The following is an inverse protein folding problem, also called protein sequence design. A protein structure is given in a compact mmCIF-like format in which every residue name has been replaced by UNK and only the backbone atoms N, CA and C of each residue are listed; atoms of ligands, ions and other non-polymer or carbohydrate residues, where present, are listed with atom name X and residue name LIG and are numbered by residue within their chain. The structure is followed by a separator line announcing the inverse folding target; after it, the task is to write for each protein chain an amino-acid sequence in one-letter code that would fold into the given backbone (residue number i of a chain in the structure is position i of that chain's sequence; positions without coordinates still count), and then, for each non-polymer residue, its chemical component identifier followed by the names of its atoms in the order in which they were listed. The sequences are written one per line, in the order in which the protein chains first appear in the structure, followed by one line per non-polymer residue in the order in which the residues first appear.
data_IF_359726513025
#
_entry.id   IF_359726513025
#
_cell.length_a   1.000
_cell.length_b   1.000
_cell.length_c   1.000
_cell.angle_alpha   90.00
_cell.angle_beta   90.00
_cell.angle_gamma   90.00
#
_symmetry.space_group_name_H-M   'P 1'
#
loop_
_entity.id
_entity.type
_entity.pdbx_description
1 polymer ?
#
# COMPACT_ATOMS: atom_id res chain seq x y z
N UNK A 1 -28.20 -7.22 -17.70
CA UNK A 1 -28.78 -7.41 -16.36
C UNK A 1 -27.86 -7.00 -15.23
N UNK A 2 -28.32 -6.13 -14.14
CA UNK A 2 -27.08 -5.62 -13.08
C UNK A 2 -27.17 -6.81 -12.30
N UNK A 3 -25.98 -7.49 -11.23
CA UNK A 3 -25.57 -8.10 -10.53
C UNK A 3 -25.39 -7.35 -9.77
N UNK A 4 -25.61 -7.92 -8.29
CA UNK A 4 -24.86 -6.94 -6.94
C UNK A 4 -24.47 -7.50 -6.39
N UNK A 5 -23.43 -7.55 -5.60
CA UNK A 5 -22.44 -8.57 -4.52
C UNK A 5 -22.90 -7.86 -2.86
N UNK A 6 -23.33 -8.77 -2.32
CA UNK A 6 -23.85 -8.20 -1.06
C UNK A 6 -22.73 -8.77 0.26
N UNK A 7 -22.14 -7.32 0.41
CA UNK A 7 -20.76 -7.08 1.37
C UNK A 7 -21.34 -7.56 2.84
N UNK A 8 -20.94 -8.02 3.76
CA UNK A 8 -21.14 -8.36 5.37
C UNK A 8 -19.80 -7.80 5.94
N UNK A 9 -19.59 -6.58 6.57
CA UNK A 9 -18.56 -5.70 7.26
C UNK A 9 -18.51 -6.64 9.11
N UNK A 10 -17.39 -6.71 9.22
CA UNK A 10 -17.35 -7.91 10.63
C UNK A 10 -16.71 -7.07 11.04
N UNK A 11 -15.74 -6.06 10.64
CA UNK A 11 -14.76 -4.89 11.74
C UNK A 11 -14.28 -4.29 10.87
N UNK A 12 -14.18 -2.80 11.56
CA UNK A 12 -13.69 -1.76 10.65
C UNK A 12 -11.88 -2.24 10.72
N UNK A 13 -11.67 -1.99 9.38
CA UNK A 13 -10.67 -2.34 8.36
C UNK A 13 -9.55 -0.91 8.88
N UNK A 14 -8.74 -1.54 9.18
CA UNK A 14 -7.46 -0.70 9.73
C UNK A 14 -6.10 -1.20 8.84
N UNK A 15 -6.20 -2.01 8.69
CA UNK A 15 -4.33 -2.34 7.93
C UNK A 15 -4.95 -2.19 6.37
N UNK A 16 -3.83 -1.52 5.72
CA UNK A 16 -3.91 -1.28 4.56
C UNK A 16 -3.87 -2.30 3.21
N UNK A 17 -4.68 -2.28 2.33
CA UNK A 17 -4.94 -3.48 0.90
C UNK A 17 -4.15 -3.63 0.62
N UNK A 18 -3.73 -5.18 -0.15
CA UNK A 18 -2.78 -5.07 -1.09
C UNK A 18 -3.35 -5.01 -2.26
N UNK A 19 -2.38 -4.61 -3.84
CA UNK A 19 -3.35 -4.69 -4.76
C UNK A 19 -3.38 -6.25 -5.44
N UNK A 20 -4.57 -6.50 -6.23
CA UNK A 20 -4.89 -7.56 -6.69
C UNK A 20 -4.21 -7.94 -7.18
N UNK A 21 -3.52 -9.20 -7.56
CA UNK A 21 -2.63 -9.34 -8.78
C UNK A 21 -3.53 -9.61 -10.37
N UNK A 22 -3.03 -9.77 -11.11
CA UNK A 22 -3.84 -9.77 -12.47
C UNK A 22 -3.32 -11.16 -12.63
N UNK A 23 -4.76 -12.07 -13.24
CA UNK A 23 -4.92 -13.20 -12.81
C UNK A 23 -5.85 -14.01 -14.37
N UNK A 24 -5.65 -15.02 -14.64
CA UNK A 24 -5.59 -15.20 -16.15
C UNK A 24 -7.31 -16.35 -16.08
N UNK A 25 -7.14 -16.63 -14.96
CA UNK A 25 -8.68 -17.53 -14.43
C UNK A 25 -9.47 -17.15 -13.15
N UNK A 26 -10.75 -18.11 -13.23
CA UNK A 26 -11.60 -17.84 -12.38
C UNK A 26 -11.25 -17.51 -11.20
N UNK A 27 -11.38 -18.97 -10.86
CA UNK A 27 -10.45 -19.36 -9.22
C UNK A 27 -9.68 -18.41 -8.51
N UNK A 28 -8.85 -18.28 -9.64
CA UNK A 28 -7.92 -17.50 -9.05
C UNK A 28 -8.57 -15.47 -8.96
N UNK A 29 -9.59 -15.34 -9.58
CA UNK A 29 -9.86 -14.04 -9.64
C UNK A 29 -10.81 -13.73 -8.42
N UNK A 30 -11.39 -15.23 -8.24
CA UNK A 30 -12.32 -15.41 -7.27
C UNK A 30 -11.40 -15.60 -5.95
N UNK A 31 -10.44 -15.98 -5.75
CA UNK A 31 -9.62 -16.18 -4.43
C UNK A 31 -9.26 -14.92 -4.42
N UNK A 32 -8.39 -14.16 -5.35
CA UNK A 32 -8.23 -12.34 -5.22
C UNK A 32 -9.29 -11.38 -4.27
N UNK A 33 -10.55 -12.05 -5.15
CA UNK A 33 -11.72 -10.80 -4.67
C UNK A 33 -11.82 -11.50 -2.99
N UNK A 34 -12.15 -12.79 -2.63
CA UNK A 34 -11.92 -13.18 -0.90
C UNK A 34 -10.86 -12.77 -0.14
N UNK A 35 -9.91 -12.56 -0.75
CA UNK A 35 -8.47 -12.56 0.15
C UNK A 35 -8.93 -11.18 0.16
N UNK A 36 -8.73 -10.01 -0.39
CA UNK A 36 -9.19 -8.34 -0.56
C UNK A 36 -10.02 -8.38 0.86
N UNK A 37 -11.59 -8.84 0.71
CA UNK A 37 -12.34 -8.75 1.69
C UNK A 37 -12.07 -9.15 3.05
N UNK A 38 -11.28 -10.16 2.89
CA UNK A 38 -10.40 -10.60 4.28
C UNK A 38 -9.59 -9.57 5.22
N UNK A 39 -8.43 -8.99 4.19
CA UNK A 39 -7.85 -8.01 4.87
C UNK A 39 -8.46 -7.01 5.16
N UNK A 40 -9.55 -7.02 5.28
CA UNK A 40 -10.97 -5.49 5.59
C UNK A 40 -11.56 -6.10 6.42
N UNK A 41 -11.78 -7.33 7.04
CA UNK A 41 -12.30 -7.77 7.72
C UNK A 41 -13.84 -7.75 7.65
N UNK A 42 -14.25 -8.09 5.83
CA UNK A 42 -15.11 -8.39 5.37
C UNK A 42 -15.75 -9.67 4.93
N UNK A 43 -16.64 -10.39 4.73
CA UNK A 43 -17.27 -11.34 3.70
C UNK A 43 -18.04 -11.00 2.97
N UNK A 44 -18.18 -12.27 2.19
CA UNK A 44 -19.21 -12.09 0.97
C UNK A 44 -21.17 -12.30 1.78
N UNK A 45 -21.15 -11.72 2.61
CA UNK A 45 -22.50 -11.91 3.61
C UNK A 45 -22.96 -12.66 2.84
N UNK A 46 -24.43 -13.16 2.40
CA UNK A 46 -25.28 -14.19 1.98
C UNK A 46 -25.16 -14.51 0.34
N UNK A 47 -23.93 -13.81 -0.10
CA UNK A 47 -23.70 -14.50 -1.98
C UNK A 47 -23.31 -16.01 -1.80
N UNK A 48 -23.52 -16.94 -2.18
CA UNK A 48 -23.20 -18.09 -2.42
C UNK A 48 -21.96 -17.95 -3.33
N UNK A 49 -21.44 -18.62 -3.42
CA UNK A 49 -20.17 -19.31 -4.13
C UNK A 49 -20.27 -19.38 -5.50
N UNK A 50 -21.64 -20.22 -5.91
CA UNK A 50 -21.72 -20.01 -7.10
C UNK A 50 -22.16 -18.98 -7.73
N UNK A 51 -23.10 -18.05 -7.07
CA UNK A 51 -23.36 -16.85 -7.59
C UNK A 51 -21.94 -16.14 -8.33
N UNK A 52 -21.16 -16.34 -7.34
CA UNK A 52 -19.89 -15.74 -7.54
C UNK A 52 -19.07 -16.65 -8.75
N UNK A 53 -19.06 -17.87 -9.26
CA UNK A 53 -18.80 -18.65 -10.35
C UNK A 53 -19.57 -18.43 -11.63
N UNK A 54 -20.57 -17.29 -11.31
CA UNK A 54 -21.58 -17.08 -12.47
C UNK A 54 -21.02 -15.92 -13.25
N UNK A 55 -20.24 -15.10 -12.48
CA UNK A 55 -19.78 -13.84 -13.05
C UNK A 55 -18.81 -14.25 -14.24
N UNK A 56 -19.13 -13.21 -15.30
CA UNK A 56 -18.01 -13.54 -16.31
C UNK A 56 -15.98 -13.06 -15.43
N UNK A 57 -15.59 -13.81 -16.04
CA UNK A 57 -13.74 -13.61 -15.21
C UNK A 57 -13.94 -11.71 -15.72
N UNK A 58 -14.13 -11.28 -16.21
CA UNK A 58 -13.82 -9.84 -16.80
C UNK A 58 -14.54 -9.01 -15.98
N UNK A 59 -15.37 -9.22 -15.61
CA UNK A 59 -16.39 -8.66 -14.24
C UNK A 59 -15.69 -8.83 -12.82
N UNK A 60 -15.25 -9.89 -12.17
CA UNK A 60 -14.42 -10.39 -11.24
C UNK A 60 -13.37 -9.69 -11.61
N UNK A 61 -12.42 -9.49 -12.66
CA UNK A 61 -11.50 -8.81 -12.46
C UNK A 61 -11.63 -7.37 -12.13
N UNK A 62 -12.79 -6.64 -12.55
CA UNK A 62 -13.15 -5.10 -12.69
C UNK A 62 -13.96 -5.24 -11.04
N UNK A 63 -14.13 -5.99 -10.54
CA UNK A 63 -15.03 -5.83 -9.29
C UNK A 63 -13.39 -6.20 -8.34
N UNK A 64 -12.69 -6.51 -7.91
CA UNK A 64 -11.40 -6.45 -7.27
C UNK A 64 -10.52 -5.43 -7.89
N UNK A 65 -10.35 -4.94 -8.66
CA UNK A 65 -9.31 -3.50 -8.99
C UNK A 65 -10.48 -2.44 -8.68
N UNK A 66 -11.73 -2.16 -8.73
CA UNK A 66 -12.74 -1.53 -8.55
C UNK A 66 -13.28 -1.17 -6.75
N UNK A 67 -13.18 -2.45 -6.36
CA UNK A 67 -13.31 -2.47 -4.80
C UNK A 67 -11.51 -2.17 -4.29
N UNK A 68 -10.12 -2.55 -4.76
CA UNK A 68 -9.13 -2.02 -4.30
C UNK A 68 -9.36 -0.49 -4.23
N UNK A 69 -9.58 0.02 -5.05
CA UNK A 69 -9.57 1.22 -5.44
C UNK A 69 -10.41 1.97 -4.33
N UNK A 70 -11.65 1.29 -3.37
CA UNK A 70 -12.51 2.21 -2.75
C UNK A 70 -11.95 1.88 -1.04
N UNK A 71 -11.21 0.33 -1.08
CA UNK A 71 -10.90 0.36 0.14
C UNK A 71 -9.31 1.16 0.30
N UNK A 72 -8.96 1.05 -0.59
CA UNK A 72 -7.74 2.32 -0.77
C UNK A 72 -7.54 3.34 0.10
N UNK A 73 -8.84 4.36 -0.56
CA UNK A 73 -9.41 5.24 -0.43
C UNK A 73 -9.48 5.23 1.32
N UNK A 74 -9.93 4.60 2.17
CA UNK A 74 -10.43 4.01 3.63
C UNK A 74 -9.31 3.82 4.17
N UNK A 75 -8.55 2.57 3.97
CA UNK A 75 -7.25 2.46 4.54
C UNK A 75 -5.76 2.64 3.98
N UNK A 76 -5.79 3.14 2.77
CA UNK A 76 -4.51 3.00 1.85
C UNK A 76 -4.00 1.99 1.43
N UNK A 77 -3.32 2.14 0.38
CA UNK A 77 -2.20 0.38 0.02
C UNK A 77 -1.58 0.52 0.74
N UNK A 78 -0.61 -1.51 0.64
CA UNK A 78 0.63 -1.72 1.10
C UNK A 78 1.51 -0.96 0.40
N UNK A 79 2.80 -0.37 0.71
CA UNK A 79 3.57 0.31 0.06
C UNK A 79 4.49 -0.57 -0.73
N UNK A 80 4.25 -0.40 -2.63
CA UNK A 80 5.33 -0.65 -3.28
C UNK A 80 6.42 -0.13 -2.89
N UNK A 81 7.50 -1.03 -2.70
CA UNK A 81 8.82 -1.15 -2.48
C UNK A 81 8.99 -1.07 -4.14
N UNK A 82 9.15 0.27 -4.50
CA UNK A 82 9.48 0.57 -5.98
C UNK A 82 11.01 1.60 -6.12
N UNK A 83 11.78 0.64 -6.23
CA UNK A 83 12.78 1.04 -6.31
C UNK A 83 13.19 2.52 -6.11
N UNK A 84 14.04 3.33 -4.96
CA UNK A 84 14.17 4.50 -5.02
C UNK A 84 14.58 5.24 -6.07
N UNK A 85 13.52 5.96 -6.92
CA UNK A 85 13.89 7.00 -7.73
C UNK A 85 15.09 7.65 -7.12
N UNK A 86 16.37 7.91 -8.13
CA UNK A 86 17.51 8.16 -7.66
C UNK A 86 17.34 9.56 -7.47
N UNK A 87 17.41 10.57 -6.33
CA UNK A 87 17.45 11.78 -5.99
C UNK A 87 17.86 12.62 -6.88
N UNK A 88 17.55 13.20 -7.37
CA UNK A 88 18.25 14.42 -8.46
C UNK A 88 19.54 14.97 -8.50
N UNK A 89 20.08 15.00 -9.69
CA UNK A 89 21.47 15.26 -9.05
C UNK A 89 21.61 16.25 -8.47
N UNK A 90 22.62 16.97 -7.37
CA UNK A 90 22.55 18.01 -6.58
C UNK A 90 23.41 18.66 -8.24
N UNK A 91 23.15 19.54 -8.72
CA UNK A 91 23.70 20.01 -9.75
C UNK A 91 24.42 21.31 -9.01
N UNK A 92 25.85 21.06 -8.54
CA UNK A 92 26.95 21.62 -7.98
C UNK A 92 27.28 22.94 -8.98
N UNK A 93 26.66 23.78 -8.66
CA UNK A 93 27.07 25.23 -8.74
C UNK A 93 27.78 25.82 -7.81
N UNK A 94 29.28 25.80 -8.29
CA UNK A 94 30.53 25.90 -7.01
C UNK A 94 29.71 27.65 -6.34
N UNK A 95 29.95 27.71 -5.08
CA UNK A 95 30.47 28.53 -4.20
C UNK A 95 31.30 28.03 -3.28
N UNK A 96 32.62 28.21 -3.24
CA UNK A 96 33.08 28.38 -1.98
C UNK A 96 32.35 28.67 -0.68
N UNK A 97 33.27 28.23 0.55
CA UNK A 97 33.16 27.82 1.88
C UNK A 97 33.23 26.83 2.58
N UNK A 98 34.76 26.25 2.82
CA UNK A 98 34.25 24.87 3.80
C UNK A 98 33.42 25.33 5.09
N UNK A 99 33.04 24.48 6.11
CA UNK A 99 32.60 24.92 7.33
C UNK A 99 33.68 24.16 7.79
N UNK A 100 34.43 25.42 9.17
CA UNK A 100 35.84 24.90 9.46
C UNK A 100 34.74 24.41 10.77
N UNK A 101 34.63 23.54 11.06
CA UNK A 101 34.21 22.80 12.58
C UNK A 101 35.38 22.53 13.06
N UNK A 102 36.56 23.49 14.08
CA UNK A 102 36.84 23.26 14.75
C UNK A 102 37.15 24.45 16.38
N UNK A 103 35.44 24.13 16.58
CA UNK A 103 35.91 25.04 18.06
C UNK A 103 36.60 23.96 19.19
N UNK A 104 38.08 24.40 19.33
CA UNK A 104 38.59 23.76 20.60
C UNK A 104 38.24 24.83 21.65
N UNK A 105 38.11 23.45 22.32
CA UNK A 105 38.01 24.20 24.15
C UNK A 105 38.84 24.44 24.73
N UNK A 106 38.67 25.91 25.60
CA UNK A 106 40.36 25.81 25.81
C UNK A 106 40.02 25.07 27.41
N UNK A 107 41.19 24.26 28.03
CA UNK A 107 41.65 24.07 28.93
C UNK A 107 42.62 24.72 29.44
N UNK A 108 42.08 25.66 30.35
CA UNK A 108 42.23 26.34 31.31
C UNK A 108 42.96 25.97 32.88
N UNK A 109 44.07 25.77 33.26
CA UNK A 109 44.46 24.59 34.46
C UNK A 109 46.20 25.18 34.61
N UNK A 110 46.54 26.22 34.95
CA UNK A 110 47.33 26.65 36.24
C UNK A 110 48.47 25.54 36.52
N UNK A 111 49.64 25.70 35.66
CA UNK A 111 51.13 25.66 37.05
C UNK A 111 50.91 26.06 38.57
N UNK A 112 51.14 25.33 39.48
CA UNK A 112 51.51 25.95 40.99
C UNK A 112 52.58 25.02 41.39
N UNK A 113 53.96 25.57 41.25
CA UNK A 113 54.54 25.50 41.78
C UNK A 113 55.24 24.09 42.77
#
# INVERSE_FOLDING_TARGET
MMKILKLKWIAEPKDPVTIPAIVTNKIDAVTALIRLLKEVGMNLGSVETDDLFDLDLTVIQATNRDLFEELKILVGDVPQITDPVSPPPIDTVDNLTAPSYYASAAEDGSDTS
#
